data_IF_514225918566
#
_entry.id   IF_514225918566
#
_cell.length_a   1.000
_cell.length_b   1.000
_cell.length_c   1.000
_cell.angle_alpha   90.00
_cell.angle_beta   90.00
_cell.angle_gamma   90.00
#
_symmetry.space_group_name_H-M   'P 1'
#
loop_
_entity.id
_entity.type
_entity.pdbx_description
1 polymer ?
#
# COMPACT_ATOMS: atom_id res chain seq x y z
N UNK A 1 61.24 -26.98 -19.25
CA UNK A 1 60.85 -25.86 -18.42
C UNK A 1 59.51 -25.07 -18.50
N UNK A 2 58.82 -25.63 -17.56
CA UNK A 2 58.49 -25.02 -16.33
C UNK A 2 57.71 -23.46 -16.45
N UNK A 3 56.28 -23.70 -16.17
CA UNK A 3 55.62 -22.75 -15.67
C UNK A 3 56.14 -22.38 -14.31
N UNK A 4 55.77 -20.95 -13.76
CA UNK A 4 54.57 -20.85 -13.13
C UNK A 4 53.82 -19.10 -13.53
N UNK A 5 52.94 -18.42 -13.31
CA UNK A 5 51.87 -18.82 -12.22
C UNK A 5 52.01 -17.62 -11.33
N UNK A 6 50.57 -16.99 -11.35
CA UNK A 6 50.62 -15.20 -10.85
C UNK A 6 49.34 -14.48 -11.75
N UNK A 7 48.04 -14.86 -10.75
CA UNK A 7 47.67 -13.90 -9.65
C UNK A 7 47.62 -13.05 -10.00
N UNK A 8 46.29 -12.09 -10.06
CA UNK A 8 45.03 -11.31 -8.91
C UNK A 8 45.32 -10.18 -8.95
N UNK A 9 44.54 -9.54 -8.86
CA UNK A 9 43.83 -8.10 -8.34
C UNK A 9 44.96 -7.63 -7.76
N UNK A 10 45.10 -6.08 -8.44
CA UNK A 10 46.14 -5.41 -8.26
C UNK A 10 46.00 -4.08 -9.54
N UNK A 11 45.13 -3.43 -10.03
CA UNK A 11 44.85 -2.24 -9.88
C UNK A 11 43.87 -1.75 -10.89
N UNK A 12 42.39 -1.12 -9.78
CA UNK A 12 41.85 0.15 -9.91
C UNK A 12 40.68 0.37 -8.59
N UNK A 13 42.05 0.43 -7.64
CA UNK A 13 41.88 1.07 -6.13
C UNK A 13 43.21 2.05 -5.86
N UNK A 14 42.52 3.18 -6.52
CA UNK A 14 42.83 4.70 -6.02
C UNK A 14 42.33 5.52 -7.41
N UNK A 15 41.14 6.21 -6.95
CA UNK A 15 40.59 7.77 -7.60
C UNK A 15 39.33 8.08 -7.40
N UNK A 16 38.23 6.94 -6.62
CA UNK A 16 37.24 7.25 -6.17
C UNK A 16 37.17 8.07 -4.85
N UNK A 17 38.35 8.76 -4.36
CA UNK A 17 38.27 9.67 -3.01
C UNK A 17 37.57 10.77 -3.24
N UNK A 18 36.65 10.91 -4.34
CA UNK A 18 36.09 12.38 -4.35
C UNK A 18 34.32 12.35 -5.14
N UNK A 19 34.44 11.03 -5.19
CA UNK A 19 32.62 10.83 -6.03
C UNK A 19 31.83 10.65 -4.89
N UNK A 20 30.63 11.68 -5.08
CA UNK A 20 29.49 11.19 -4.45
C UNK A 20 28.63 10.18 -4.61
N UNK A 21 27.95 10.26 -3.45
CA UNK A 21 27.42 9.07 -3.38
C UNK A 21 26.23 8.49 -4.77
N UNK A 22 25.85 8.22 -5.52
CA UNK A 22 25.33 7.60 -6.77
C UNK A 22 25.65 6.55 -7.33
N UNK A 23 24.69 6.40 -8.48
CA UNK A 23 24.88 5.57 -9.73
C UNK A 23 25.63 5.71 -10.43
N UNK A 24 26.44 5.08 -10.64
CA UNK A 24 27.88 5.09 -11.73
C UNK A 24 27.97 4.03 -12.78
N UNK A 25 28.37 4.06 -13.71
CA UNK A 25 28.72 3.35 -14.83
C UNK A 25 29.95 2.14 -14.67
N UNK A 26 29.74 1.00 -14.66
CA UNK A 26 30.65 -0.04 -14.86
C UNK A 26 30.92 -1.06 -15.65
N UNK A 27 32.57 -1.79 -15.96
CA UNK A 27 32.79 -1.79 -16.76
C UNK A 27 31.72 -3.23 -16.87
N UNK A 28 31.45 -3.75 -18.28
CA UNK A 28 30.43 -4.81 -18.21
C UNK A 28 29.19 -4.59 -19.81
N UNK A 29 27.99 -4.99 -19.60
CA UNK A 29 27.18 -5.01 -20.74
C UNK A 29 27.05 -3.39 -20.88
N UNK A 30 26.34 -2.99 -22.13
CA UNK A 30 26.51 -1.47 -21.74
C UNK A 30 25.01 -1.23 -21.03
N UNK A 31 24.87 0.08 -20.32
CA UNK A 31 23.98 0.44 -19.16
C UNK A 31 24.01 -0.19 -17.98
N UNK A 32 25.29 -0.80 -17.94
CA UNK A 32 24.94 -1.72 -16.72
C UNK A 32 25.73 -0.48 -14.95
N UNK A 33 24.78 -0.73 -14.24
CA UNK A 33 25.24 0.62 -13.41
C UNK A 33 25.50 -0.01 -11.72
N UNK A 34 26.42 0.61 -10.89
CA UNK A 34 26.13 0.22 -9.45
C UNK A 34 26.21 1.22 -8.47
N UNK A 35 26.13 1.31 -7.47
CA UNK A 35 25.62 2.24 -6.56
C UNK A 35 26.98 2.31 -5.36
N UNK A 36 27.56 3.41 -5.54
CA UNK A 36 28.34 4.08 -4.63
C UNK A 36 28.14 4.76 -3.36
N UNK A 37 28.03 4.10 -2.59
CA UNK A 37 27.18 4.76 -1.27
C UNK A 37 28.13 6.16 -0.49
N UNK A 38 29.65 6.42 -1.02
CA UNK A 38 30.92 7.27 -0.45
C UNK A 38 31.77 6.53 0.33
N UNK A 39 31.30 5.35 0.56
CA UNK A 39 32.92 4.37 0.99
C UNK A 39 33.23 3.49 0.27
N UNK A 40 32.37 2.67 -0.34
CA UNK A 40 32.28 1.36 -0.85
C UNK A 40 31.24 1.34 -2.06
N UNK A 41 31.39 0.05 -3.43
CA UNK A 41 30.39 -0.42 -4.05
C UNK A 41 29.74 -1.08 -3.19
N UNK A 42 28.37 -0.70 -3.85
CA UNK A 42 27.16 -1.78 -2.89
C UNK A 42 26.79 -3.54 -3.74
N UNK A 43 26.46 -4.17 -3.75
CA UNK A 43 26.44 -5.47 -4.86
C UNK A 43 24.96 -5.12 -5.20
N UNK A 44 23.83 -4.25 -5.17
CA UNK A 44 22.86 -3.42 -6.12
C UNK A 44 23.87 -2.80 -7.86
N UNK A 45 23.02 -4.25 -8.45
CA UNK A 45 23.46 -4.18 -10.13
C UNK A 45 22.59 -4.06 -10.89
N UNK A 46 22.29 -2.93 -11.33
CA UNK A 46 21.09 -2.63 -12.47
C UNK A 46 21.77 -3.34 -13.89
N UNK A 47 20.45 -4.26 -14.16
CA UNK A 47 20.71 -4.57 -16.11
C UNK A 47 19.62 -4.48 -16.22
N UNK A 48 19.36 -3.54 -17.53
CA UNK A 48 17.75 -3.28 -17.99
C UNK A 48 17.62 -4.59 -18.78
N UNK A 49 16.25 -4.92 -18.37
CA UNK A 49 15.23 -6.18 -18.93
C UNK A 49 15.12 -6.09 -20.54
N UNK A 50 15.09 -7.57 -21.07
CA UNK A 50 15.27 -7.92 -22.10
C UNK A 50 14.66 -7.07 -23.22
N UNK A 51 13.20 -7.00 -22.79
CA UNK A 51 12.30 -5.69 -23.37
C UNK A 51 12.79 -4.40 -23.64
N UNK A 52 13.35 -3.99 -22.93
CA UNK A 52 14.03 -2.34 -23.09
C UNK A 52 14.87 -2.26 -24.16
N UNK A 53 15.80 -3.48 -24.66
CA UNK A 53 16.37 -3.34 -26.11
C UNK A 53 15.65 -3.02 -26.99
N UNK A 54 14.32 -3.80 -27.24
CA UNK A 54 13.65 -3.56 -27.91
C UNK A 54 12.69 -2.58 -29.37
N UNK A 55 13.13 -1.27 -27.76
CA UNK A 55 12.44 0.24 -28.31
C UNK A 55 13.22 0.71 -28.97
N UNK A 56 14.51 0.50 -29.41
CA UNK A 56 15.43 0.99 -30.33
C UNK A 56 15.87 0.75 -31.70
N UNK A 57 14.72 -0.38 -32.21
CA UNK A 57 14.49 -0.76 -33.43
C UNK A 57 13.58 -0.28 -34.13
N UNK A 58 13.38 0.22 -35.21
CA UNK A 58 11.88 1.16 -36.48
C UNK A 58 11.73 -0.32 -36.45
N UNK A 59 10.24 -0.21 -36.15
CA UNK A 59 9.46 -1.36 -37.28
C UNK A 59 8.87 -0.85 -38.18
N UNK A 60 9.19 -1.80 -39.46
CA UNK A 60 7.76 -1.50 -40.46
C UNK A 60 6.51 -1.82 -40.57
N UNK A 61 5.70 -0.64 -40.79
CA UNK A 61 4.65 -0.22 -41.52
C UNK A 61 3.58 -2.05 -41.71
N UNK A 62 2.64 -2.52 -40.77
CA UNK A 62 1.44 -3.22 -41.47
C UNK A 62 0.32 -2.45 -41.26
N UNK A 63 -0.54 -2.58 -42.63
CA UNK A 63 -2.15 -2.06 -42.89
C UNK A 63 -2.93 -2.34 -42.26
N UNK A 64 -4.12 -2.16 -41.77
CA UNK A 64 -5.59 -2.48 -40.62
C UNK A 64 -6.13 -3.65 -42.03
N UNK A 65 -6.59 -4.71 -40.98
CA UNK A 65 -7.45 -5.42 -41.38
C UNK A 65 -9.53 -5.22 -40.47
N UNK A 66 -9.74 -5.08 -42.33
CA UNK A 66 -11.12 -5.22 -41.82
C UNK A 66 -11.91 -5.72 -41.06
N UNK A 67 -12.92 -5.08 -40.15
CA UNK A 67 -13.98 -5.99 -39.17
C UNK A 67 -15.14 -6.84 -40.07
N UNK A 68 -14.58 -7.95 -39.86
CA UNK A 68 -15.75 -8.57 -40.56
C UNK A 68 -16.95 -8.96 -39.24
N UNK A 69 -17.91 -8.27 -39.50
CA UNK A 69 -19.30 -8.44 -38.63
C UNK A 69 -19.63 -9.89 -39.57
N UNK A 70 -20.54 -10.74 -37.99
CA UNK A 70 -21.50 -11.90 -38.70
C UNK A 70 -21.62 -12.68 -37.04
N UNK A 71 -22.59 -13.48 -36.85
CA UNK A 71 -24.03 -12.92 -36.43
C UNK A 71 -24.77 -12.88 -35.52
N UNK A 72 -25.80 -12.50 -34.89
CA UNK A 72 -26.84 -13.13 -33.74
C UNK A 72 -27.60 -14.38 -34.02
N UNK A 73 -27.42 -15.53 -32.73
CA UNK A 73 -28.21 -16.49 -32.83
C UNK A 73 -29.39 -16.31 -31.85
N UNK A 74 -30.46 -16.76 -31.90
CA UNK A 74 -31.68 -16.99 -31.50
C UNK A 74 -31.74 -17.36 -29.77
N UNK A 75 -33.00 -16.59 -29.15
CA UNK A 75 -32.65 -16.52 -27.43
C UNK A 75 -33.20 -17.91 -26.93
N UNK A 76 -32.27 -18.68 -26.57
CA UNK A 76 -32.94 -20.09 -25.49
C UNK A 76 -33.66 -19.48 -24.72
N UNK A 77 -35.12 -19.42 -24.92
CA UNK A 77 -36.24 -19.62 -23.71
C UNK A 77 -36.00 -20.61 -22.67
N UNK A 78 -35.45 -20.15 -21.53
CA UNK A 78 -35.40 -20.88 -20.17
C UNK A 78 -37.10 -20.62 -19.35
N UNK A 79 -37.06 -22.20 -18.66
CA UNK A 79 -38.52 -22.17 -18.46
C UNK A 79 -38.94 -21.05 -16.79
N UNK A 80 -39.90 -20.37 -16.88
CA UNK A 80 -40.09 -19.82 -15.65
C UNK A 80 -40.05 -19.38 -14.29
N UNK A 81 -39.53 -20.79 -13.80
CA UNK A 81 -39.84 -20.92 -12.62
C UNK A 81 -37.66 -21.05 -12.45
N UNK A 82 -37.19 -20.72 -13.18
CA UNK A 82 -35.58 -20.71 -13.22
C UNK A 82 -35.53 -19.68 -13.01
N UNK A 83 -35.94 -18.09 -13.12
CA UNK A 83 -35.77 -16.75 -12.69
C UNK A 83 -35.40 -16.78 -11.31
N UNK A 84 -35.76 -17.54 -10.49
CA UNK A 84 -35.78 -17.25 -8.88
C UNK A 84 -34.49 -17.62 -7.65
N UNK A 85 -33.40 -18.34 -8.97
CA UNK A 85 -31.90 -18.65 -8.62
C UNK A 85 -31.38 -17.12 -8.95
N UNK A 86 -31.21 -15.99 -9.31
CA UNK A 86 -31.12 -15.18 -9.61
C UNK A 86 -31.53 -13.83 -8.31
N UNK A 87 -32.87 -14.21 -7.94
CA UNK A 87 -33.15 -12.77 -6.80
C UNK A 87 -33.03 -13.14 -5.49
N UNK A 88 -32.89 -14.41 -5.38
CA UNK A 88 -32.56 -14.59 -3.96
C UNK A 88 -31.12 -14.37 -3.13
N UNK A 89 -30.19 -14.74 -4.39
CA UNK A 89 -29.03 -14.17 -4.54
C UNK A 89 -28.52 -12.19 -4.24
N UNK A 90 -29.60 -11.46 -5.15
CA UNK A 90 -29.46 -10.56 -5.12
C UNK A 90 -29.98 -9.78 -3.96
N UNK A 91 -30.97 -10.07 -3.13
CA UNK A 91 -31.57 -10.01 -1.39
C UNK A 91 -30.91 -10.24 -1.04
N UNK A 92 -29.94 -11.41 -0.72
CA UNK A 92 -28.90 -11.74 -0.04
C UNK A 92 -27.63 -10.43 0.38
N UNK A 93 -27.06 -10.02 -0.94
CA UNK A 93 -26.28 -9.12 -1.05
C UNK A 93 -26.45 -7.84 -1.08
N UNK A 94 -27.75 -7.17 -1.22
CA UNK A 94 -28.23 -5.86 -0.90
C UNK A 94 -28.56 -5.68 0.59
N UNK A 95 -28.70 -6.25 1.33
CA UNK A 95 -28.92 -5.93 2.88
C UNK A 95 -28.13 -5.99 3.88
N UNK A 96 -26.81 -6.28 3.31
CA UNK A 96 -25.30 -5.99 4.54
C UNK A 96 -24.75 -4.47 3.48
N UNK A 97 -24.94 -4.41 2.63
CA UNK A 97 -24.12 -2.62 1.70
C UNK A 97 -25.39 -1.63 2.33
N UNK A 98 -26.59 -2.27 2.58
CA UNK A 98 -27.96 -1.06 3.15
C UNK A 98 -27.27 -0.84 4.28
N UNK A 99 -27.02 -1.42 5.50
CA UNK A 99 -26.52 -1.29 6.32
C UNK A 99 -25.42 -0.24 6.57
N UNK A 100 -23.98 -0.83 5.76
CA UNK A 100 -22.95 0.02 5.77
C UNK A 100 -23.39 1.64 5.61
N UNK A 101 -24.66 1.86 4.22
CA UNK A 101 -24.45 3.06 4.57
C UNK A 101 -25.27 3.68 5.57
N UNK A 102 -26.07 3.27 5.99
CA UNK A 102 -26.81 3.57 7.81
C UNK A 102 -25.76 4.48 8.37
N UNK A 103 -24.24 3.54 8.48
CA UNK A 103 -22.92 4.06 9.73
C UNK A 103 -22.36 4.81 9.12
N UNK A 104 -22.90 5.41 8.03
CA UNK A 104 -21.94 6.46 7.41
C UNK A 104 -22.73 7.80 6.94
N UNK A 105 -23.54 8.26 7.60
CA UNK A 105 -24.58 8.96 8.21
C UNK A 105 -24.95 9.58 8.64
N UNK A 106 -23.70 10.58 8.63
CA UNK A 106 -23.93 11.65 9.63
C UNK A 106 -25.18 12.35 10.23
N UNK A 107 -25.33 12.35 11.30
CA UNK A 107 -26.55 12.41 12.56
C UNK A 107 -27.79 11.49 12.77
N UNK A 108 -27.05 10.28 12.56
CA UNK A 108 -28.06 9.11 13.26
C UNK A 108 -27.41 8.90 14.94
N UNK A 109 -28.37 9.47 15.83
CA UNK A 109 -27.98 8.54 17.11
C UNK A 109 -27.39 7.09 17.13
N UNK A 110 -26.74 6.77 18.23
CA UNK A 110 -25.93 5.22 18.46
C UNK A 110 -26.99 4.32 18.38
N UNK A 111 -27.94 4.58 19.75
CA UNK A 111 -28.98 3.76 20.12
C UNK A 111 -29.69 2.89 18.83
N UNK A 112 -30.03 4.45 18.15
CA UNK A 112 -31.54 3.88 17.03
C UNK A 112 -30.28 2.52 16.18
N UNK A 113 -29.24 2.94 15.66
CA UNK A 113 -28.22 2.05 14.93
C UNK A 113 -28.44 0.87 15.69
N UNK A 114 -28.24 0.12 17.00
CA UNK A 114 -28.43 -1.27 17.54
C UNK A 114 -29.62 -1.84 17.56
N UNK A 115 -31.00 -0.78 17.90
CA UNK A 115 -32.17 -1.63 17.48
C UNK A 115 -32.45 -1.50 16.22
N UNK A 116 -32.50 -1.22 15.19
CA UNK A 116 -32.59 -1.76 13.80
C UNK A 116 -31.87 -2.77 13.10
N UNK A 117 -30.29 -3.29 13.76
CA UNK A 117 -29.25 -4.08 13.79
C UNK A 117 -29.74 -5.33 14.49
N UNK A 118 -30.66 -5.51 15.78
CA UNK A 118 -30.93 -6.44 16.56
C UNK A 118 -31.88 -6.82 15.84
N UNK A 119 -33.61 -6.23 15.50
CA UNK A 119 -33.84 -6.32 14.26
C UNK A 119 -34.08 -7.37 13.25
N UNK A 120 -33.08 -7.13 12.91
CA UNK A 120 -32.82 -7.13 11.21
C UNK A 120 -32.44 -8.63 11.12
N UNK A 121 -31.24 -8.97 12.60
CA UNK A 121 -30.76 -10.39 12.75
C UNK A 121 -31.91 -11.23 13.76
N UNK A 122 -32.97 -10.77 14.39
CA UNK A 122 -33.91 -11.42 14.48
C UNK A 122 -34.97 -12.16 13.36
N UNK A 123 -35.19 -11.15 12.20
CA UNK A 123 -35.69 -11.61 11.16
C UNK A 123 -35.72 -12.84 10.77
N UNK A 124 -33.98 -12.93 10.76
CA UNK A 124 -33.37 -14.31 9.97
C UNK A 124 -33.15 -15.63 10.52
N UNK A 125 -33.50 -15.12 12.25
CA UNK A 125 -34.22 -16.82 13.33
C UNK A 125 -35.13 -17.37 13.35
N UNK A 126 -36.06 -16.74 12.68
CA UNK A 126 -37.20 -17.48 12.58
C UNK A 126 -37.93 -18.30 11.39
N UNK A 127 -36.73 -18.97 10.51
CA UNK A 127 -36.94 -19.51 9.57
C UNK A 127 -36.61 -21.29 9.51
N UNK A 128 -36.51 -21.78 11.00
CA UNK A 128 -35.75 -23.13 11.00
C UNK A 128 -36.48 -23.17 13.33
N UNK A 129 -38.04 -23.62 13.12
CA UNK A 129 -38.22 -24.75 13.44
C UNK A 129 -39.78 -25.38 13.14
N UNK A 130 -39.95 -26.39 12.61
CA UNK A 130 -41.04 -26.95 12.53
C UNK A 130 -40.68 -28.54 13.02
N UNK A 131 -41.73 -29.04 13.68
CA UNK A 131 -41.76 -30.13 14.42
C UNK A 131 -41.52 -31.11 15.62
N UNK A 132 -42.27 -30.86 16.46
CA UNK A 132 -41.78 -31.70 17.74
C UNK A 132 -43.49 -31.29 18.39
N UNK A 133 -44.13 -32.07 17.46
CA UNK A 133 -45.37 -32.58 18.35
C UNK A 133 -45.43 -33.48 19.94
N UNK A 134 -46.13 -33.01 20.77
CA UNK A 134 -47.38 -33.82 21.50
C UNK A 134 -48.01 -32.77 22.89
N UNK A 135 -49.39 -33.03 22.46
CA UNK A 135 -50.33 -32.73 23.41
C UNK A 135 -50.57 -33.00 24.69
N UNK A 136 -50.87 -32.47 25.80
CA UNK A 136 -51.96 -32.63 26.65
C UNK A 136 -51.97 -31.60 27.74
N UNK A 137 -53.19 -30.73 26.93
CA UNK A 137 -54.49 -30.88 27.77
C UNK A 137 -54.75 -31.38 29.42
N UNK A 138 -54.64 -30.10 30.54
CA UNK A 138 -55.99 -29.78 31.73
C UNK A 138 -55.69 -30.40 32.85
N UNK A 139 -56.44 -29.27 33.44
CA UNK A 139 -57.13 -29.25 35.09
C UNK A 139 -56.37 -29.05 36.11
N UNK A 140 -56.24 -27.88 36.82
CA UNK A 140 -56.26 -27.64 38.43
C UNK A 140 -57.06 -29.19 39.11
N UNK A 141 -57.10 -29.47 39.88
CA UNK A 141 -57.80 -29.59 41.12
C UNK A 141 -56.87 -29.73 42.74
N UNK A 142 -57.02 -29.09 43.63
CA UNK A 142 -56.97 -29.82 45.22
C UNK A 142 -57.97 -30.50 45.31
N UNK A 143 -58.00 -31.40 46.56
CA UNK A 143 -57.77 -30.93 48.19
C UNK A 143 -57.07 -32.66 48.82
N UNK A 144 -56.67 -32.25 49.72
CA UNK A 144 -56.58 -33.42 51.40
C UNK A 144 -55.59 -33.85 51.69
N UNK A 145 -54.78 -33.65 52.35
CA UNK A 145 -54.40 -34.14 53.95
C UNK A 145 -53.56 -35.21 54.07
N UNK A 146 -52.67 -34.63 54.96
CA UNK A 146 -52.06 -36.15 56.49
C UNK A 146 -50.79 -36.75 56.41
N UNK A 147 -50.02 -35.96 57.20
CA UNK A 147 -49.36 -36.84 58.30
C UNK A 147 -47.59 -37.09 58.09
N UNK A 148 -46.81 -36.27 58.25
CA UNK A 148 -45.53 -36.53 59.46
C UNK A 148 -44.65 -37.50 59.21
N UNK A 149 -43.65 -36.74 59.08
CA UNK A 149 -42.22 -37.36 59.70
C UNK A 149 -41.47 -36.33 59.69
N UNK A 150 -41.52 -35.77 60.98
CA UNK A 150 -40.21 -35.21 61.47
C UNK A 150 -38.81 -35.63 61.52
N UNK A 151 -38.24 -35.17 60.99
CA UNK A 151 -36.91 -35.49 60.99
C UNK A 151 -36.40 -34.11 60.65
N UNK A 152 -35.65 -33.37 61.91
CA UNK A 152 -35.37 -32.13 62.41
C UNK A 152 -34.02 -31.87 61.25
N UNK A 153 -34.30 -30.69 60.65
CA UNK A 153 -32.92 -29.97 59.81
C UNK A 153 -31.73 -29.30 60.72
N UNK A 154 -30.39 -30.15 60.81
CA UNK A 154 -29.76 -29.56 61.02
C UNK A 154 -28.96 -28.53 60.37
N UNK A 155 -29.93 -27.12 60.41
CA UNK A 155 -29.15 -26.06 59.96
C UNK A 155 -27.94 -26.01 60.29
N UNK A 156 -26.92 -26.07 60.01
CA UNK A 156 -25.65 -25.53 60.00
C UNK A 156 -25.53 -24.27 59.31
N UNK A 157 -25.16 -23.59 60.15
CA UNK A 157 -25.27 -22.40 59.47
C UNK A 157 -24.19 -22.03 58.42
N UNK A 158 -24.65 -22.36 57.42
CA UNK A 158 -23.71 -22.03 55.97
C UNK A 158 -23.13 -20.58 56.08
N UNK A 159 -22.15 -19.97 56.99
CA UNK A 159 -21.63 -18.43 56.52
C UNK A 159 -21.43 -18.31 55.20
N UNK A 160 -22.33 -18.05 54.39
CA UNK A 160 -22.17 -17.58 52.79
C UNK A 160 -21.04 -16.25 53.40
N UNK A 161 -19.78 -16.46 53.68
CA UNK A 161 -18.76 -15.13 53.25
C UNK A 161 -18.73 -15.22 51.76
N UNK A 162 -19.52 -14.01 51.73
CA UNK A 162 -18.87 -13.33 50.23
C UNK A 162 -17.25 -12.94 50.23
N UNK A 163 -16.87 -13.36 49.31
CA UNK A 163 -15.62 -13.16 49.11
C UNK A 163 -15.43 -11.08 49.35
N UNK A 164 -14.51 -10.78 49.69
CA UNK A 164 -14.14 -9.40 50.17
C UNK A 164 -13.97 -8.94 48.98
N UNK A 165 -14.26 -8.36 47.86
CA UNK A 165 -13.37 -7.58 46.95
C UNK A 165 -12.17 -6.92 47.05
N UNK A 166 -11.36 -7.18 46.32
CA UNK A 166 -10.07 -6.28 46.48
C UNK A 166 -9.94 -5.15 45.20
N UNK A 167 -9.18 -4.23 45.69
CA UNK A 167 -8.95 -2.73 44.89
C UNK A 167 -7.77 -2.87 43.68
N UNK A 168 -8.18 -3.18 42.53
CA UNK A 168 -7.30 -3.18 41.09
C UNK A 168 -6.02 -2.14 41.70
N UNK A 169 -4.87 -2.75 41.23
CA UNK A 169 -3.89 -1.61 41.58
C UNK A 169 -3.30 -1.20 39.72
N UNK A 170 -2.56 -0.38 40.35
CA UNK A 170 -2.28 0.33 38.80
C UNK A 170 -1.24 -0.40 38.27
N UNK A 171 -0.73 -0.45 36.96
CA UNK A 171 -0.77 -1.23 36.64
C UNK A 171 0.28 -0.98 35.21
N UNK A 172 -0.17 -0.34 34.33
CA UNK A 172 0.43 0.67 33.49
C UNK A 172 1.59 1.35 33.63
N UNK A 173 2.42 1.42 32.89
CA UNK A 173 4.31 1.88 33.15
C UNK A 173 4.75 0.34 33.65
N UNK A 174 4.38 -0.68 34.13
CA UNK A 174 5.21 -1.73 35.09
C UNK A 174 5.40 -2.68 33.55
N UNK A 175 6.36 -3.34 34.03
CA UNK A 175 6.74 -4.66 33.09
C UNK A 175 5.36 -5.93 33.33
N UNK A 176 5.28 -6.66 31.55
CA UNK A 176 4.25 -7.55 31.72
C UNK A 176 4.52 -8.56 33.05
N UNK A 177 5.70 -9.15 33.52
CA UNK A 177 6.15 -9.80 34.67
C UNK A 177 5.45 -8.99 35.74
N UNK A 178 6.52 -8.09 36.33
CA UNK A 178 5.84 -7.14 37.11
C UNK A 178 4.23 -6.87 37.21
N UNK A 179 3.51 -6.55 36.27
CA UNK A 179 1.86 -6.68 36.54
C UNK A 179 1.80 -7.93 37.19
N UNK A 180 1.94 -9.18 36.46
CA UNK A 180 1.15 -9.97 36.75
C UNK A 180 1.81 -10.66 38.30
N UNK A 181 3.53 -10.54 38.70
CA UNK A 181 3.22 -10.32 39.95
C UNK A 181 2.45 -9.70 41.07
N UNK A 182 1.92 -8.31 40.59
CA UNK A 182 0.98 -7.55 41.47
C UNK A 182 -0.56 -8.37 41.40
N UNK A 183 -0.76 -8.36 40.18
CA UNK A 183 -1.88 -9.52 40.16
C UNK A 183 -2.21 -10.10 40.77
N UNK A 184 -1.09 -11.30 41.12
CA UNK A 184 -1.11 -12.59 41.94
C UNK A 184 -0.96 -12.55 43.34
N UNK A 185 -0.04 -10.96 43.23
CA UNK A 185 -0.31 -11.21 44.73
C UNK A 185 -1.38 -10.58 46.03
N UNK A 186 -2.58 -10.08 44.75
CA UNK A 186 -3.90 -9.65 44.99
C UNK A 186 -5.15 -10.41 44.87
N UNK A 187 -4.42 -11.98 44.41
CA UNK A 187 -5.57 -13.04 44.24
C UNK A 187 -6.53 -12.27 43.00
N UNK A 188 -5.61 -11.54 42.18
CA UNK A 188 -6.41 -11.39 40.49
C UNK A 188 -5.68 -12.15 39.88
N UNK A 189 -6.41 -12.39 38.51
CA UNK A 189 -5.78 -13.44 37.60
C UNK A 189 -5.08 -12.51 36.73
N UNK A 190 -4.39 -12.75 35.90
CA UNK A 190 -3.85 -12.55 34.48
C UNK A 190 -5.02 -12.86 33.35
N UNK A 191 -5.82 -11.81 32.48
CA UNK A 191 -6.40 -12.04 31.47
C UNK A 191 -5.30 -12.16 30.41
N UNK A 192 -6.25 -11.66 29.24
CA UNK A 192 -5.72 -11.79 27.61
C UNK A 192 -4.57 -10.27 27.85
N UNK A 193 -3.33 -10.85 27.04
CA UNK A 193 -2.34 -9.95 26.85
C UNK A 193 -1.92 -9.47 25.69
N UNK A 194 -2.53 -8.55 25.35
CA UNK A 194 -2.60 -7.50 23.60
C UNK A 194 -1.69 -7.34 23.93
N UNK A 195 -1.07 -7.30 22.40
CA UNK A 195 0.19 -6.54 22.13
C UNK A 195 -0.23 -4.95 21.55
N UNK A 196 0.38 -4.18 21.90
CA UNK A 196 0.05 -2.49 20.53
C UNK A 196 0.94 -1.57 19.83
N UNK A 197 1.76 -1.60 18.74
CA UNK A 197 2.71 -0.61 18.82
C UNK A 197 2.59 0.58 19.76
N UNK A 198 3.99 1.26 20.28
CA UNK A 198 4.30 2.27 21.12
C UNK A 198 5.60 2.63 21.16
N UNK A 199 6.11 3.78 21.24
CA UNK A 199 7.64 3.85 22.18
C UNK A 199 7.57 3.78 23.34
N UNK A 200 7.43 3.25 23.64
CA UNK A 200 7.50 2.85 25.25
C UNK A 200 8.79 0.88 25.18
N UNK A 201 9.19 1.08 25.89
CA UNK A 201 9.79 -0.58 25.59
C UNK A 201 9.17 -1.54 25.84
N UNK A 202 9.48 -2.49 25.14
CA UNK A 202 8.83 -3.52 24.55
C UNK A 202 7.91 -4.96 25.78
N UNK A 203 7.26 -5.18 26.35
CA UNK A 203 6.81 -5.59 27.44
C UNK A 203 6.28 -4.78 28.41
N UNK A 204 6.21 -3.05 28.18
CA UNK A 204 5.58 -2.15 29.44
C UNK A 204 4.10 -2.24 28.87
N UNK A 205 3.32 -2.40 30.29
CA UNK A 205 1.70 -2.11 30.09
C UNK A 205 1.28 -0.89 29.77
N UNK A 206 0.56 -0.46 28.73
CA UNK A 206 -0.37 0.23 28.00
C UNK A 206 -1.21 0.90 28.75
N UNK A 207 -2.06 -0.50 28.92
CA UNK A 207 -3.38 -0.20 29.84
C UNK A 207 -4.11 -1.61 29.93
N UNK A 208 -4.43 -1.38 31.04
CA UNK A 208 -5.66 -2.17 31.66
C UNK A 208 -7.10 -2.56 31.92
N UNK A 209 -7.36 -3.32 31.45
CA UNK A 209 -9.44 -3.51 31.86
C UNK A 209 -9.80 -2.99 32.84
N UNK A 210 -9.55 -3.49 34.16
CA UNK A 210 -10.14 -2.51 35.45
C UNK A 210 -9.33 -1.69 35.32
N UNK A 211 -9.95 -0.18 36.01
CA UNK A 211 -9.06 1.00 36.08
C UNK A 211 -8.64 0.86 38.03
N UNK A 212 -7.87 1.60 37.58
CA UNK A 212 -7.28 1.45 39.28
C UNK A 212 -8.06 1.83 40.36
N UNK A 213 -8.25 1.30 41.30
CA UNK A 213 -9.37 1.36 42.34
C UNK A 213 -10.07 0.69 42.88
N UNK A 214 -10.65 0.34 41.23
CA UNK A 214 -12.11 -0.54 41.26
C UNK A 214 -12.03 -1.47 42.25
N UNK A 215 -12.75 -2.26 42.65
CA UNK A 215 -12.97 -3.00 43.53
C UNK A 215 -13.63 -4.49 42.59
N UNK A 216 -13.07 -5.16 42.46
CA UNK A 216 -13.46 -6.64 42.17
C UNK A 216 -13.20 -7.83 43.04
N UNK A 217 -13.77 -8.97 42.26
CA UNK A 217 -13.59 -10.00 43.18
C UNK A 217 -12.54 -11.02 43.14
N UNK A 218 -11.75 -11.52 44.05
CA UNK A 218 -10.63 -12.34 43.68
C UNK A 218 -10.77 -13.45 42.79
N UNK A 219 -9.70 -13.57 41.97
CA UNK A 219 -9.92 -14.76 40.85
C UNK A 219 -10.93 -13.96 39.73
N UNK A 220 -10.41 -13.11 39.53
CA UNK A 220 -11.17 -11.69 38.38
C UNK A 220 -9.63 -11.70 37.65
N UNK A 221 -10.27 -11.44 36.41
CA UNK A 221 -9.09 -11.58 35.21
C UNK A 221 -9.20 -10.10 34.90
N UNK A 222 -7.54 -9.85 34.99
CA UNK A 222 -7.55 -8.16 34.34
C UNK A 222 -7.05 -8.20 33.10
N UNK A 223 -6.78 -7.79 32.02
CA UNK A 223 -6.26 -7.84 30.44
C UNK A 223 -5.51 -6.59 30.59
N UNK A 224 -4.80 -7.30 29.54
CA UNK A 224 -3.47 -5.98 29.52
C UNK A 224 -3.21 -5.90 28.35
N UNK A 225 -3.33 -4.40 28.04
CA UNK A 225 -2.17 -3.98 26.64
C UNK A 225 -0.58 -4.03 27.04
N UNK A 226 0.31 -4.50 26.26
CA UNK A 226 1.54 -4.26 26.61
C UNK A 226 2.18 -3.37 25.25
N UNK A 227 3.03 -2.69 25.29
CA UNK A 227 3.98 -2.59 24.09
C UNK A 227 4.54 -3.35 23.44
N UNK A 228 4.15 -3.25 21.95
CA UNK A 228 5.18 -3.75 21.05
C UNK A 228 6.34 -2.57 19.81
N UNK A 229 7.03 -3.44 19.43
CA UNK A 229 7.73 -2.44 18.70
C UNK A 229 7.06 -1.52 17.76
N UNK A 230 7.63 -0.49 17.73
CA UNK A 230 6.84 -0.04 15.99
C UNK A 230 7.86 -0.53 14.96
N UNK A 231 7.00 -0.68 13.80
CA UNK A 231 7.12 -1.26 12.48
C UNK A 231 8.66 0.10 12.26
N UNK A 232 9.38 -0.22 11.42
CA UNK A 232 10.43 0.20 10.73
C UNK A 232 10.66 0.48 9.16
N UNK A 233 10.97 1.58 8.81
CA UNK A 233 10.94 2.06 7.39
C UNK A 233 11.82 0.66 6.88
N UNK A 234 11.22 -0.13 5.60
CA UNK A 234 12.83 -1.08 5.00
C UNK A 234 13.37 -0.13 4.32
N UNK A 235 14.53 -0.95 3.98
CA UNK A 235 15.33 -0.30 2.95
C UNK A 235 15.06 -0.71 1.16
N UNK A 236 14.90 0.65 0.84
CA UNK A 236 14.14 0.50 -0.64
C UNK A 236 14.87 1.61 -1.56
N UNK A 237 16.35 1.96 -1.21
CA UNK A 237 16.87 2.72 -1.75
C UNK A 237 17.46 1.78 -3.04
N UNK A 238 17.95 2.78 -4.44
CA UNK A 238 17.80 1.82 -5.43
C UNK A 238 17.11 0.74 -6.33
N UNK A 239 16.34 0.56 -5.69
CA UNK A 239 14.59 0.00 -6.02
C UNK A 239 13.96 0.82 -7.00
N UNK A 240 13.37 0.16 -7.48
CA UNK A 240 12.63 0.62 -8.55
C UNK A 240 10.86 1.21 -7.70
N UNK A 241 10.44 2.33 -8.33
CA UNK A 241 9.24 3.01 -7.83
C UNK A 241 8.24 1.75 -7.44
N UNK A 242 8.02 0.83 -8.21
CA UNK A 242 6.69 -0.34 -7.94
C UNK A 242 7.76 -0.95 -6.69
N UNK A 243 8.38 -1.58 -7.14
CA UNK A 243 9.11 -2.82 -5.84
C UNK A 243 9.52 -2.42 -4.94
N UNK A 244 9.53 -0.99 -4.54
CA UNK A 244 10.07 -0.53 -3.11
C UNK A 244 8.49 -0.13 -2.55
N UNK A 245 7.40 0.60 -3.44
CA UNK A 245 5.82 0.94 -3.18
C UNK A 245 5.39 -0.76 -2.46
N UNK A 246 5.21 -1.46 -3.31
CA UNK A 246 4.89 -2.99 -2.52
C UNK A 246 5.99 -3.38 -0.97
N UNK A 247 6.95 -3.16 -1.06
CA UNK A 247 7.58 -3.54 0.13
C UNK A 247 7.41 -2.31 1.37
N UNK A 248 7.28 -1.07 1.58
CA UNK A 248 6.56 -0.34 2.15
C UNK A 248 5.27 -0.33 2.47
N UNK A 249 4.40 -0.63 1.53
CA UNK A 249 3.01 -1.41 1.87
C UNK A 249 2.67 -2.36 2.44
N UNK A 250 3.82 -3.31 1.96
CA UNK A 250 3.87 -5.12 2.74
C UNK A 250 4.25 -4.73 4.28
N UNK A 251 4.78 -3.68 4.68
CA UNK A 251 5.12 -3.43 6.13
C UNK A 251 4.17 -2.39 6.48
N UNK A 252 3.27 -2.14 6.30
CA UNK A 252 1.93 -1.26 6.32
C UNK A 252 2.18 0.03 6.33
N UNK A 253 2.60 0.47 5.38
CA UNK A 253 2.70 2.08 5.21
C UNK A 253 1.94 2.54 3.88
N UNK A 254 1.78 3.91 4.02
CA UNK A 254 1.12 4.28 2.96
C UNK A 254 2.61 5.18 2.39
N UNK A 255 2.33 5.12 0.73
CA UNK A 255 3.36 5.62 0.25
C UNK A 255 3.13 7.14 -0.75
N UNK A 256 3.58 7.72 -0.37
CA UNK A 256 3.68 9.28 -1.27
C UNK A 256 4.84 9.33 -2.35
N UNK A 257 4.97 9.97 -3.74
CA UNK A 257 5.84 9.62 -4.65
C UNK A 257 5.74 10.96 -5.00
N UNK A 258 7.52 11.41 -4.73
CA UNK A 258 7.79 12.75 -5.46
C UNK A 258 8.82 12.39 -5.85
N UNK A 259 9.11 13.69 -7.44
CA UNK A 259 9.83 12.96 -8.57
C UNK A 259 11.26 14.43 -7.79
N UNK A 260 11.92 13.69 -7.84
CA UNK A 260 13.05 14.70 -8.28
C UNK A 260 14.33 14.42 -9.88
N UNK A 261 14.61 15.59 -10.44
CA UNK A 261 14.93 15.86 -11.73
C UNK A 261 16.37 15.53 -11.69
N UNK A 262 16.87 14.82 -12.72
CA UNK A 262 18.50 14.82 -13.26
C UNK A 262 18.64 14.09 -14.36
N UNK A 263 19.71 14.79 -14.95
CA UNK A 263 20.00 14.74 -16.81
C UNK A 263 21.06 13.13 -16.70
N UNK A 264 21.16 12.56 -15.44
CA UNK A 264 21.97 11.64 -15.74
C UNK A 264 21.73 9.75 -14.35
N UNK A 265 21.70 8.47 -14.42
CA UNK A 265 20.75 8.03 -13.32
C UNK A 265 19.98 6.94 -14.18
N UNK A 266 19.30 6.17 -13.21
CA UNK A 266 18.25 4.52 -13.50
C UNK A 266 16.98 5.72 -13.40
N UNK A 267 15.90 5.86 -14.54
CA UNK A 267 14.86 7.02 -14.15
C UNK A 267 13.89 5.93 -13.26
N UNK A 268 13.30 6.20 -12.48
CA UNK A 268 12.69 5.43 -11.54
C UNK A 268 13.01 5.15 -10.45
N UNK A 269 14.40 4.83 -10.15
CA UNK A 269 15.25 4.41 -8.89
C UNK A 269 15.01 5.30 -7.88
N UNK A 270 14.53 5.05 -6.77
CA UNK A 270 14.50 5.42 -5.51
C UNK A 270 15.88 6.15 -5.26
N UNK A 271 15.81 7.45 -4.32
CA UNK A 271 16.77 8.00 -3.96
C UNK A 271 16.79 7.98 -2.34
N UNK A 272 15.74 8.28 -1.92
CA UNK A 272 15.89 8.32 -0.86
C UNK A 272 14.50 8.28 -0.24
N UNK A 273 13.96 7.81 1.23
CA UNK A 273 12.60 7.95 1.65
C UNK A 273 12.37 8.68 2.94
N UNK A 274 11.63 9.43 3.18
CA UNK A 274 11.28 10.05 4.46
C UNK A 274 9.98 10.02 5.30
N UNK A 275 9.94 9.55 6.58
CA UNK A 275 10.93 9.12 7.07
C UNK A 275 12.55 8.13 6.82
N UNK A 276 13.68 8.46 7.16
CA UNK A 276 14.53 7.29 6.44
C UNK A 276 14.56 5.80 7.23
N UNK A 277 15.65 5.02 6.26
CA UNK A 277 15.37 3.64 6.29
C UNK A 277 16.17 3.66 7.44
N UNK A 278 15.62 2.32 8.46
CA UNK A 278 15.70 2.21 9.73
C UNK A 278 14.82 2.97 10.96
N UNK A 279 14.50 3.90 10.42
CA UNK A 279 13.29 4.59 11.47
C UNK A 279 11.98 4.26 11.95
N UNK A 280 12.25 3.75 12.85
CA UNK A 280 10.84 3.38 13.93
C UNK A 280 9.59 4.85 13.66
N UNK A 281 8.24 4.47 12.81
CA UNK A 281 7.44 4.92 12.71
C UNK A 281 6.20 4.58 13.51
N UNK A 282 4.91 4.91 13.24
CA UNK A 282 3.50 4.55 13.68
C UNK A 282 3.04 3.82 12.51
N UNK A 283 2.30 2.57 12.79
CA UNK A 283 1.37 1.59 11.99
C UNK A 283 0.79 2.57 10.69
N UNK A 284 0.69 2.58 9.75
CA UNK A 284 0.00 3.53 8.82
C UNK A 284 0.43 4.88 8.27
N UNK A 285 1.58 5.11 8.81
CA UNK A 285 2.21 6.46 8.32
C UNK A 285 2.50 6.31 6.74
N UNK A 286 2.19 7.35 6.56
CA UNK A 286 2.98 8.06 4.82
C UNK A 286 4.50 7.70 5.37
N UNK A 287 4.72 7.45 4.25
CA UNK A 287 6.40 7.35 3.65
C UNK A 287 6.60 8.16 2.58
N UNK A 288 6.85 9.37 2.06
CA UNK A 288 7.40 9.61 0.98
C UNK A 288 8.54 8.86 0.74
N UNK A 289 8.65 8.63 -1.02
CA UNK A 289 9.42 7.91 -1.27
C UNK A 289 9.68 8.87 -3.18
N UNK A 290 11.17 9.64 -2.58
CA UNK A 290 11.64 10.09 -4.26
C UNK A 290 12.50 9.45 -4.64
N UNK A 291 12.04 9.79 -6.32
CA UNK A 291 12.10 8.72 -7.19
C UNK A 291 13.36 9.85 -8.18
N UNK A 292 14.12 9.12 -8.62
CA UNK A 292 14.83 9.64 -10.09
C UNK A 292 13.57 9.69 -11.13
N UNK A 293 14.02 11.43 -11.57
CA UNK A 293 13.24 11.44 -13.24
C UNK A 293 13.97 11.62 -13.89
N UNK A 294 14.69 11.06 -15.15
CA UNK A 294 15.69 11.29 -15.70
C UNK A 294 15.12 12.02 -16.60
N UNK A 295 15.42 13.22 -17.00
CA UNK A 295 14.95 14.14 -18.45
C UNK A 295 16.41 14.08 -18.88
N UNK A 296 15.86 14.44 -20.23
CA UNK A 296 16.80 14.60 -21.18
C UNK A 296 17.41 16.18 -21.24
N UNK A 297 19.07 16.62 -21.04
CA UNK A 297 19.90 17.57 -21.09
C UNK A 297 19.17 18.07 -22.74
N UNK A 298 18.59 19.34 -22.07
CA UNK A 298 18.25 20.21 -23.19
C UNK A 298 19.74 20.89 -23.45
N UNK A 299 20.13 20.50 -24.76
CA UNK A 299 21.62 20.93 -25.20
C UNK A 299 20.83 21.95 -25.53
N UNK A 300 21.78 22.90 -24.87
CA UNK A 300 21.20 24.53 -25.17
C UNK A 300 21.91 24.64 -26.41
N UNK A 301 20.89 25.06 -27.28
CA UNK A 301 21.23 25.14 -28.58
C UNK A 301 22.69 25.85 -29.23
N UNK A 302 23.49 25.42 -29.76
CA UNK A 302 25.23 25.83 -29.87
C UNK A 302 25.12 26.91 -29.95
N UNK A 303 25.92 27.49 -29.20
CA UNK A 303 26.03 28.99 -29.61
C UNK A 303 26.12 29.92 -30.76
N UNK A 304 26.14 29.25 -31.42
CA UNK A 304 25.73 29.66 -33.05
C UNK A 304 24.33 29.03 -33.72
N UNK A 305 23.42 29.12 -33.02
CA UNK A 305 21.98 28.41 -33.90
C UNK A 305 20.86 29.99 -33.42
N UNK A 306 20.66 30.12 -34.77
CA UNK A 306 19.17 30.99 -34.65
C UNK A 306 17.84 30.34 -34.17
N UNK A 307 17.55 30.88 -33.30
CA UNK A 307 16.42 30.06 -32.30
C UNK A 307 14.86 30.14 -33.23
N UNK A 308 14.58 28.77 -33.16
CA UNK A 308 13.09 28.60 -33.31
C UNK A 308 13.01 27.59 -34.98
N UNK A 309 14.11 26.93 -34.76
CA UNK A 309 14.33 26.11 -35.88
C UNK A 309 15.09 24.48 -34.93
N UNK A 310 14.64 23.53 -35.46
CA UNK A 310 15.57 22.03 -35.27
C UNK A 310 15.29 21.25 -36.48
N UNK A 311 16.17 20.57 -36.92
CA UNK A 311 17.95 20.94 -36.31
C UNK A 311 18.24 22.32 -36.27
N UNK A 312 19.13 22.50 -35.58
CA UNK A 312 20.33 24.06 -35.38
C UNK A 312 20.66 24.94 -37.13
N UNK A 313 20.37 25.49 -36.93
CA UNK A 313 20.51 26.50 -38.32
C UNK A 313 21.48 27.65 -37.82
N UNK A 314 22.38 27.44 -38.10
CA UNK A 314 23.44 29.02 -38.08
C UNK A 314 22.88 30.23 -38.66
N UNK A 315 23.30 31.11 -37.44
CA UNK A 315 22.87 32.81 -38.08
C UNK A 315 23.34 32.64 -39.62
N UNK A 316 22.22 32.99 -40.54
CA UNK A 316 22.66 33.61 -41.30
C UNK A 316 21.57 34.55 -41.57
N UNK A 317 21.71 35.54 -42.88
CA UNK A 317 20.86 36.33 -43.37
C UNK A 317 19.64 35.61 -44.05
N UNK A 318 19.54 35.14 -44.64
CA UNK A 318 18.54 34.28 -45.49
C UNK A 318 18.65 32.50 -45.03
N UNK A 319 18.36 31.57 -45.24
CA UNK A 319 18.03 30.41 -45.66
C UNK A 319 17.04 30.08 -46.95
N UNK A 320 16.84 29.55 -47.49
CA UNK A 320 16.27 29.16 -48.69
C UNK A 320 15.74 27.30 -48.45
N UNK A 321 14.92 26.87 -48.84
CA UNK A 321 15.02 25.11 -48.59
C UNK A 321 15.59 25.01 -50.32
N UNK A 322 16.39 23.78 -50.34
CA UNK A 322 17.33 23.13 -51.05
C UNK A 322 16.39 22.51 -51.99
N UNK A 323 16.39 23.00 -53.20
CA UNK A 323 15.79 22.65 -54.79
C UNK A 323 14.04 23.61 -54.95
N UNK A 324 14.25 25.02 -53.87
CA UNK A 324 12.91 25.51 -54.39
C UNK A 324 13.84 26.77 -55.24
N UNK A 325 13.22 27.77 -55.76
CA UNK A 325 13.19 28.98 -56.36
C UNK A 325 13.79 30.45 -55.71
N UNK A 326 14.56 29.62 -54.11
CA UNK A 326 14.86 30.79 -53.79
C UNK A 326 16.31 31.69 -53.81
N UNK A 327 16.98 32.63 -53.45
CA UNK A 327 17.97 33.73 -54.08
C UNK A 327 18.68 33.86 -52.57
N UNK A 328 18.35 33.28 -51.71
CA UNK A 328 19.36 33.10 -50.61
C UNK A 328 20.30 32.68 -50.13
N UNK A 329 21.26 32.87 -49.33
CA UNK A 329 22.83 32.37 -49.80
C UNK A 329 23.18 31.16 -49.36
N UNK A 330 22.30 30.64 -48.77
CA UNK A 330 22.40 29.73 -47.45
C UNK A 330 20.78 28.34 -48.06
N UNK A 331 20.88 27.18 -48.10
CA UNK A 331 19.89 26.37 -48.63
C UNK A 331 20.02 25.40 -47.59
N UNK A 332 18.82 24.98 -46.81
CA UNK A 332 18.57 23.89 -46.25
C UNK A 332 17.86 22.75 -46.69
N UNK A 333 18.07 21.18 -46.26
CA UNK A 333 17.47 19.85 -47.13
C UNK A 333 16.43 19.40 -45.58
N UNK A 334 15.66 19.94 -46.14
CA UNK A 334 14.67 19.30 -45.06
C UNK A 334 14.23 17.93 -44.42
N UNK A 335 13.32 17.62 -43.33
CA UNK A 335 12.54 18.28 -42.89
C UNK A 335 13.13 19.53 -41.82
N UNK A 336 12.97 20.75 -41.84
CA UNK A 336 13.32 21.65 -40.49
C UNK A 336 11.95 21.68 -40.01
N UNK A 337 11.92 21.59 -38.80
CA UNK A 337 11.20 22.08 -37.80
C UNK A 337 11.31 23.53 -36.97
N UNK A 338 9.76 23.90 -37.36
CA UNK A 338 9.61 25.83 -36.27
C UNK A 338 8.92 25.59 -35.07
N UNK A 339 10.26 25.31 -33.85
CA UNK A 339 9.94 25.41 -32.81
C UNK A 339 9.00 27.01 -31.91
N UNK A 340 9.08 27.75 -32.96
CA UNK A 340 8.92 29.21 -32.77
C UNK A 340 8.74 30.14 -33.37
N UNK A 341 9.47 31.24 -33.48
CA UNK A 341 9.35 32.32 -34.29
C UNK A 341 10.33 31.48 -35.89
N UNK A 342 9.93 32.39 -37.00
CA UNK A 342 10.30 31.48 -37.81
C UNK A 342 10.70 33.42 -39.19
N UNK A 343 12.15 33.42 -38.50
CA UNK A 343 12.33 34.52 -39.10
C UNK A 343 13.09 34.12 -40.67
N UNK A 344 13.15 32.69 -41.14
CA UNK A 344 13.45 32.69 -42.37
C UNK A 344 12.41 32.16 -43.78
N UNK A 345 11.29 32.11 -42.99
CA UNK A 345 9.93 32.04 -43.60
C UNK A 345 10.47 30.63 -44.36
N UNK A 346 10.57 29.62 -43.42
CA UNK A 346 10.72 28.00 -44.00
C UNK A 346 9.95 27.38 -44.07
N UNK A 347 8.66 27.76 -43.17
CA UNK A 347 7.45 27.30 -42.99
C UNK A 347 6.29 28.02 -43.25
N UNK A 348 5.85 28.51 -44.67
CA UNK A 348 5.31 29.35 -45.34
C UNK A 348 3.75 29.09 -45.22
N UNK A 349 3.06 27.93 -44.76
CA UNK A 349 1.77 27.15 -44.40
C UNK A 349 1.91 26.77 -42.76
N UNK A 350 2.93 27.59 -41.92
CA UNK A 350 2.26 27.40 -40.33
C UNK A 350 2.07 26.00 -39.58
N UNK A 351 2.59 25.20 -40.03
CA UNK A 351 2.16 23.63 -39.85
C UNK A 351 3.05 23.48 -38.52
N UNK A 352 4.40 24.03 -38.70
CA UNK A 352 5.49 23.38 -37.60
C UNK A 352 6.71 23.01 -38.82
N UNK A 353 6.41 22.67 -39.68
CA UNK A 353 7.57 21.65 -40.76
C UNK A 353 7.76 22.60 -41.93
N UNK A 354 9.22 23.50 -42.28
CA UNK A 354 9.52 23.82 -43.03
C UNK A 354 10.25 22.59 -43.91
N UNK A 355 10.59 23.51 -45.27
CA UNK A 355 11.29 22.51 -46.37
C UNK A 355 11.20 20.95 -46.58
N UNK A 356 9.73 20.85 -46.70
CA UNK A 356 9.08 19.33 -46.35
C UNK A 356 9.45 19.16 -48.48
N UNK A 357 9.41 17.74 -48.84
CA UNK A 357 9.32 17.13 -49.60
C UNK A 357 7.79 17.41 -50.29
N UNK A 358 7.20 17.88 -51.60
CA UNK A 358 6.33 17.43 -52.00
C UNK A 358 6.27 16.38 -53.19
#
# INVERSE_FOLDING_TARGET
MEMPGGNADTNHGRDAGSASPGWYAVPGPPGTLRYWDGAQWTNAVHQPQPWQQRQQQPQPWSAPRHLEQSPSGPPLRLPWWQTWYAVVPGLLLCAPVGLIGLWMRKGTQFNLRVVLTIMSIGLLLVGAARSGTNSSTTQAILPVATNAAVTRPTTSPSVSSTPVAVAVPQLSGLTQSAAQSELTRLGLALGTVTARPSAQPVGTVLSQSAAQGTRIQPGTRVDLVVASALPTVPAVTGKSQTEATRILQAAGFVVSVTRETATQGVNGAVLRTSPSVGASVEPGSSIELVVLAVVAKVVDSAPNCTPGYSPCLPPASDYDCAGGSGDGPKYVRGPVYVTGSDPYQLDGNDDGVGCEKN
#
